data_IF_602012692768
#
_entry.id   IF_602012692768
#
_cell.length_a   1.000
_cell.length_b   1.000
_cell.length_c   1.000
_cell.angle_alpha   90.00
_cell.angle_beta   90.00
_cell.angle_gamma   90.00
#
_symmetry.space_group_name_H-M   'P 1'
#
loop_
_entity.id
_entity.type
_entity.pdbx_description
1 polymer ?
#
# COMPACT_ATOMS: atom_id res chain seq x y z
N UNK A 1 9.71 8.66 17.38
CA UNK A 1 8.96 8.85 16.70
C UNK A 1 7.45 9.22 17.58
N UNK A 2 6.81 10.57 17.08
CA UNK A 2 5.21 10.86 17.56
C UNK A 2 4.23 10.80 16.75
N UNK A 3 3.15 10.50 17.05
CA UNK A 3 2.31 10.34 15.97
C UNK A 3 1.26 11.69 16.13
N UNK A 4 0.60 11.96 15.16
CA UNK A 4 -0.40 13.72 15.20
C UNK A 4 -1.41 12.50 14.31
N UNK A 5 -2.56 13.76 14.45
CA UNK A 5 -3.78 13.53 13.41
C UNK A 5 -4.17 15.07 13.40
N UNK A 6 -3.92 15.31 12.05
CA UNK A 6 -4.21 16.34 11.11
C UNK A 6 -5.37 16.32 10.13
N UNK A 7 -6.16 17.63 10.71
CA UNK A 7 -8.15 17.30 10.83
C UNK A 7 -8.21 17.86 9.45
N UNK A 8 -8.90 17.71 8.43
CA UNK A 8 -9.29 18.03 7.70
C UNK A 8 -8.58 18.27 6.46
N UNK A 9 -8.11 17.20 5.73
CA UNK A 9 -7.53 17.11 4.45
C UNK A 9 -8.21 16.23 3.90
N UNK A 10 -8.59 16.54 2.25
CA UNK A 10 -9.28 16.02 1.70
C UNK A 10 -10.34 15.01 2.04
N UNK A 11 -11.07 15.27 2.92
CA UNK A 11 -12.10 15.21 3.61
C UNK A 11 -12.19 13.59 4.62
N UNK A 12 -10.75 14.29 5.20
CA UNK A 12 -10.03 12.68 6.31
C UNK A 12 -9.35 13.50 7.37
N UNK A 13 -9.45 13.07 8.45
CA UNK A 13 -8.30 12.89 9.88
C UNK A 13 -7.48 12.30 9.49
N UNK A 14 -6.03 12.91 8.91
CA UNK A 14 -4.63 11.88 8.51
C UNK A 14 -4.14 11.84 10.06
N UNK A 15 -3.96 10.21 10.69
CA UNK A 15 -3.12 9.63 11.44
C UNK A 15 -1.84 9.63 10.54
N UNK A 16 -1.12 10.67 11.47
CA UNK A 16 0.71 10.46 10.58
C UNK A 16 1.47 9.98 11.97
N UNK A 17 2.89 9.21 11.80
CA UNK A 17 3.66 8.93 12.53
C UNK A 17 5.15 10.24 12.09
N UNK A 18 5.56 10.55 12.97
CA UNK A 18 6.35 11.75 12.38
C UNK A 18 7.61 11.77 13.69
N UNK A 19 9.18 11.80 12.99
CA UNK A 19 10.48 11.84 13.53
C UNK A 19 10.66 13.23 13.72
N UNK A 20 10.94 13.31 15.36
CA UNK A 20 10.98 15.07 15.61
C UNK A 20 12.40 15.37 15.62
N UNK A 21 13.36 15.82 14.84
CA UNK A 21 14.48 16.25 14.66
C UNK A 21 14.79 17.63 15.43
N UNK A 22 15.74 17.59 16.42
CA UNK A 22 16.26 18.95 17.23
C UNK A 22 16.83 19.74 16.71
N UNK A 23 17.02 19.78 14.96
CA UNK A 23 17.83 20.38 14.44
C UNK A 23 16.91 20.53 13.31
N UNK A 24 17.01 21.74 12.52
CA UNK A 24 16.12 22.15 11.15
C UNK A 24 16.04 21.51 10.31
N UNK A 25 15.82 20.29 9.70
CA UNK A 25 16.08 19.30 8.74
C UNK A 25 16.02 19.64 7.35
N UNK A 26 17.38 19.19 7.16
CA UNK A 26 17.53 18.88 6.13
C UNK A 26 16.30 19.04 4.78
N UNK A 27 15.54 17.75 4.90
CA UNK A 27 14.84 17.73 3.54
C UNK A 27 13.75 16.55 4.11
N UNK A 28 12.70 16.61 4.07
CA UNK A 28 11.48 15.60 4.19
C UNK A 28 11.35 14.79 3.53
N UNK A 29 11.66 13.10 4.36
CA UNK A 29 11.07 11.93 3.59
C UNK A 29 9.87 11.58 3.79
N UNK A 30 8.97 11.27 3.04
CA UNK A 30 7.07 10.59 2.90
C UNK A 30 7.29 9.18 2.83
N UNK A 31 6.81 8.20 3.29
CA UNK A 31 6.75 7.23 3.43
C UNK A 31 5.49 6.31 3.55
N UNK A 32 5.16 5.60 2.25
CA UNK A 32 3.69 4.97 1.69
C UNK A 32 3.99 3.83 1.69
N UNK A 33 2.88 3.31 3.16
CA UNK A 33 2.95 1.66 3.19
C UNK A 33 1.99 1.00 1.96
N UNK A 34 2.22 -0.52 2.24
CA UNK A 34 1.33 -1.36 1.15
C UNK A 34 0.31 -1.75 1.92
N UNK A 35 -0.30 -3.05 1.04
CA UNK A 35 -1.53 -3.39 1.74
C UNK A 35 -0.92 -5.24 2.41
N UNK A 36 -1.38 -5.65 3.48
CA UNK A 36 -2.62 -4.99 4.59
C UNK A 36 -1.47 -4.08 5.57
N UNK A 37 -0.57 -3.48 4.99
CA UNK A 37 0.62 -2.68 6.08
C UNK A 37 -0.17 -1.34 6.60
N UNK A 38 0.48 -0.53 7.83
CA UNK A 38 0.26 0.55 7.98
C UNK A 38 1.69 1.68 8.32
N UNK A 39 1.52 2.59 8.50
CA UNK A 39 2.70 3.77 8.15
C UNK A 39 3.98 3.05 9.34
N UNK A 40 2.82 1.97 10.91
CA UNK A 40 4.01 1.52 11.44
C UNK A 40 4.79 0.73 10.87
N UNK A 41 5.33 -0.04 10.00
CA UNK A 41 6.13 -0.99 8.76
C UNK A 41 7.09 0.30 9.13
N UNK A 42 7.47 1.40 8.66
CA UNK A 42 8.26 2.55 8.34
C UNK A 42 8.93 2.63 9.76
N UNK A 43 8.47 2.03 11.33
CA UNK A 43 9.28 2.98 12.16
C UNK A 43 10.56 2.60 12.53
N UNK A 44 11.33 1.40 11.81
CA UNK A 44 12.99 1.04 11.78
C UNK A 44 13.25 2.10 11.10
N UNK A 45 12.59 2.12 9.50
CA UNK A 45 13.71 3.28 8.48
C UNK A 45 13.46 4.45 8.86
N UNK A 46 12.86 5.08 9.42
CA UNK A 46 12.47 6.58 10.23
C UNK A 46 13.37 6.59 11.11
N UNK A 47 13.79 5.96 12.27
CA UNK A 47 14.18 6.01 13.12
C UNK A 47 16.05 6.48 12.16
N UNK A 48 16.14 4.98 11.97
CA UNK A 48 17.68 5.63 10.58
C UNK A 48 17.58 6.42 9.76
N UNK A 49 17.11 7.02 9.11
CA UNK A 49 16.76 8.16 8.38
C UNK A 49 17.05 9.29 9.65
N UNK A 50 16.01 9.38 10.19
CA UNK A 50 15.96 10.73 11.37
C UNK A 50 17.49 10.72 11.82
N UNK A 51 18.33 9.58 12.31
CA UNK A 51 19.59 9.93 12.38
C UNK A 51 20.23 10.66 11.69
N UNK A 52 20.10 10.54 10.18
CA UNK A 52 20.33 11.03 9.20
C UNK A 52 20.58 12.35 8.80
N UNK A 53 19.29 13.03 9.60
CA UNK A 53 19.53 14.02 9.83
C UNK A 53 17.40 14.88 8.46
N UNK A 54 17.59 13.46 7.71
CA UNK A 54 16.16 13.82 7.51
C UNK A 54 14.51 13.63 8.59
N UNK A 55 13.72 14.81 8.37
CA UNK A 55 12.33 15.06 8.47
C UNK A 55 11.96 13.55 8.05
N UNK A 56 11.11 12.91 8.75
CA UNK A 56 10.55 11.60 7.91
C UNK A 56 9.06 11.54 8.78
N UNK A 57 7.88 11.32 7.26
CA UNK A 57 6.02 11.22 7.48
C UNK A 57 6.00 10.34 7.03
N UNK A 58 5.11 8.81 7.81
CA UNK A 58 4.75 8.16 7.55
C UNK A 58 3.11 8.58 7.84
N UNK A 59 1.84 8.36 6.92
CA UNK A 59 0.80 8.62 7.33
C UNK A 59 -0.25 7.15 7.31
N UNK A 60 -0.69 6.68 7.73
CA UNK A 60 -1.75 6.12 7.61
C UNK A 60 -2.91 6.16 6.72
N UNK A 61 -2.47 5.71 5.50
CA UNK A 61 -3.29 6.31 3.72
C UNK A 61 -4.91 5.88 4.36
N UNK A 62 -5.92 6.75 3.26
CA UNK A 62 -7.36 6.51 3.20
C UNK A 62 -7.76 5.02 3.36
N UNK A 63 -8.79 4.68 4.52
CA UNK A 63 -9.12 3.38 4.47
C UNK A 63 -8.05 2.59 5.20
N UNK A 64 -6.87 2.90 6.00
CA UNK A 64 -6.15 2.25 6.94
C UNK A 64 -5.94 2.62 8.54
N UNK A 65 -5.84 1.64 9.42
CA UNK A 65 -5.31 2.30 10.87
C UNK A 65 -5.84 3.20 10.87
N UNK A 66 -5.47 4.34 11.53
CA UNK A 66 -5.92 5.12 12.53
C UNK A 66 -6.54 6.38 11.68
N UNK A 67 -6.05 6.60 10.52
CA UNK A 67 -6.85 7.81 9.47
C UNK A 67 -8.25 7.18 9.25
N UNK A 68 -9.13 8.55 9.71
CA UNK A 68 -11.04 8.48 9.73
C UNK A 68 -11.31 9.49 8.40
N UNK A 69 -12.02 8.90 7.53
CA UNK A 69 -13.25 9.46 7.16
C UNK A 69 -14.17 10.63 7.74
N UNK A 70 -14.38 11.78 6.99
CA UNK A 70 -15.28 12.68 7.79
C UNK A 70 -16.37 12.54 7.51
N UNK A 71 -16.73 12.20 5.79
CA UNK A 71 -18.04 11.57 5.58
C UNK A 71 -18.02 10.38 4.92
N UNK A 72 -18.72 9.59 4.49
CA UNK A 72 -19.24 7.76 3.80
C UNK A 72 -18.97 8.15 3.18
N UNK A 73 -17.89 7.26 2.78
CA UNK A 73 -16.78 6.94 1.64
C UNK A 73 -17.67 5.73 0.28
N UNK A 74 -17.49 6.64 -0.45
CA UNK A 74 -17.39 5.81 -1.89
C UNK A 74 -16.44 5.49 -2.48
N UNK A 75 -16.73 4.06 -3.57
CA UNK A 75 -15.56 3.07 -3.93
C UNK A 75 -14.61 4.13 -4.95
N UNK A 76 -15.47 5.45 -5.68
CA UNK A 76 -14.53 6.52 -6.11
C UNK A 76 -13.65 7.20 -5.20
N UNK A 77 -14.05 7.29 -4.10
CA UNK A 77 -12.80 7.77 -3.26
C UNK A 77 -11.35 7.08 -3.04
N UNK A 78 -11.35 6.20 -3.26
CA UNK A 78 -10.89 5.30 -3.61
C UNK A 78 -9.48 5.20 -5.20
N UNK A 79 -10.06 6.12 -6.04
CA UNK A 79 -9.10 6.28 -7.14
C UNK A 79 -7.73 6.42 -6.71
N UNK A 80 -7.19 5.94 -7.70
CA UNK A 80 -5.56 6.00 -7.29
C UNK A 80 -5.12 7.61 -7.79
N UNK A 81 -5.67 8.58 -8.31
CA UNK A 81 -5.30 9.90 -8.30
C UNK A 81 -6.03 10.93 -7.09
N UNK A 82 -7.14 9.93 -6.74
CA UNK A 82 -7.64 10.44 -4.88
C UNK A 82 -6.89 10.51 -3.98
N UNK A 83 -5.98 8.68 -4.25
CA UNK A 83 -5.52 8.89 -3.05
C UNK A 83 -3.68 9.62 -2.88
N UNK A 84 -3.44 9.84 -4.36
CA UNK A 84 -2.35 11.05 -4.81
C UNK A 84 -2.93 12.29 -4.05
N UNK A 85 -3.84 13.15 -4.09
CA UNK A 85 -4.38 13.97 -3.97
C UNK A 85 -4.55 14.02 -2.60
N UNK A 86 -4.94 13.50 -1.64
CA UNK A 86 -4.67 12.83 0.07
C UNK A 86 -3.03 12.83 0.73
N UNK A 87 -2.70 12.53 -0.25
CA UNK A 87 -0.93 12.88 0.13
C UNK A 87 -0.19 14.08 0.11
N UNK A 88 -0.76 15.00 -1.21
CA UNK A 88 -0.15 16.15 -1.71
C UNK A 88 -0.56 17.30 -1.10
N UNK A 89 -2.02 16.96 -0.70
CA UNK A 89 -2.90 17.91 0.42
C UNK A 89 -2.47 18.01 1.81
N UNK A 90 -2.15 17.03 2.07
CA UNK A 90 -1.65 16.33 3.58
C UNK A 90 -0.22 17.49 3.46
N UNK A 91 0.72 17.21 2.80
CA UNK A 91 1.89 17.77 3.02
C UNK A 91 2.07 19.15 2.45
N UNK A 92 1.10 19.24 1.67
CA UNK A 92 0.66 21.24 2.07
C UNK A 92 0.28 21.95 3.10
N UNK A 93 -0.88 21.18 3.54
CA UNK A 93 -1.02 21.25 5.21
C UNK A 93 -0.13 21.68 6.27
N UNK A 94 0.66 20.62 6.21
CA UNK A 94 1.78 20.45 6.74
C UNK A 94 3.13 21.63 6.28
N UNK A 95 2.89 22.66 5.16
CA UNK A 95 3.79 23.13 4.83
C UNK A 95 5.11 22.61 4.03
N UNK A 96 4.60 21.74 3.57
CA UNK A 96 5.98 20.88 3.06
C UNK A 96 6.14 20.97 1.20
N UNK A 97 7.14 21.64 1.46
CA UNK A 97 6.96 21.89 -0.55
C UNK A 97 7.29 20.92 -1.43
N UNK A 98 8.53 20.94 -0.85
CA UNK A 98 9.30 19.60 -1.43
C UNK A 98 9.65 18.32 -0.75
N UNK A 99 9.98 16.96 -1.26
CA UNK A 99 10.38 15.94 -0.66
C UNK A 99 10.47 14.76 -1.47
N UNK A 100 11.17 13.86 -0.41
CA UNK A 100 11.83 12.83 -1.07
C UNK A 100 10.75 11.60 -0.66
N UNK A 101 10.19 10.54 -1.81
CA UNK A 101 8.95 9.75 -1.72
C UNK A 101 9.56 7.94 -1.42
N UNK A 102 9.43 7.56 -0.81
CA UNK A 102 9.58 6.11 -0.61
C UNK A 102 8.04 5.81 -0.29
N UNK A 103 8.26 4.26 -1.56
CA UNK A 103 6.37 3.60 -1.52
C UNK A 103 6.89 2.34 -1.52
N UNK A 104 6.07 1.89 -0.63
CA UNK A 104 6.42 0.16 -0.62
C UNK A 104 5.47 -0.29 -1.38
N UNK A 105 5.24 -1.55 -1.80
CA UNK A 105 3.59 -2.42 -2.32
C UNK A 105 3.27 -1.46 -3.11
N UNK A 106 1.89 -1.10 -2.89
CA UNK A 106 0.69 -0.69 -3.14
C UNK A 106 1.16 1.04 -2.60
N UNK A 107 2.19 1.10 -1.79
CA UNK A 107 2.76 2.36 -1.72
C UNK A 107 3.43 3.26 -2.73
N UNK A 108 3.93 2.44 -3.26
CA UNK A 108 4.77 2.24 -4.93
C UNK A 108 4.30 3.15 -5.78
N UNK A 109 3.08 2.57 -5.93
CA UNK A 109 1.88 2.97 -7.16
C UNK A 109 1.13 4.51 -6.62
N UNK A 110 1.00 4.50 -5.32
CA UNK A 110 0.46 5.83 -5.20
C UNK A 110 1.64 6.96 -5.37
N UNK A 111 2.90 6.56 -4.42
CA UNK A 111 4.26 7.17 -4.99
C UNK A 111 4.42 7.76 -6.37
N UNK A 112 4.20 6.80 -7.23
CA UNK A 112 4.43 7.03 -8.36
C UNK A 112 3.42 8.11 -9.52
N UNK A 113 2.22 7.56 -8.83
CA UNK A 113 1.12 8.82 -9.41
C UNK A 113 1.14 10.08 -8.78
N UNK A 114 1.48 10.22 -7.04
CA UNK A 114 2.39 11.79 -6.66
C UNK A 114 2.99 12.48 -7.95
N UNK A 115 4.16 11.60 -7.59
CA UNK A 115 5.25 11.85 -9.28
C UNK A 115 4.69 12.67 -10.21
N UNK A 116 3.78 11.90 -10.77
CA UNK A 116 3.54 11.97 -12.18
C UNK A 116 2.41 13.30 -12.10
N UNK A 117 1.79 13.84 -11.17
CA UNK A 117 0.68 14.44 -10.84
C UNK A 117 1.35 15.81 -10.01
N UNK A 118 2.32 15.64 -9.48
CA UNK A 118 2.90 17.25 -8.93
C UNK A 118 4.74 16.85 -8.98
N UNK A 119 5.15 17.21 -10.13
CA UNK A 119 6.10 16.34 -9.80
C UNK A 119 6.94 17.74 -9.64
N UNK A 120 6.75 18.76 -9.34
CA UNK A 120 7.26 20.05 -9.15
C UNK A 120 8.08 20.09 -7.28
N UNK A 121 7.17 19.00 -6.96
CA UNK A 121 6.83 18.86 -5.41
C UNK A 121 8.33 17.59 -4.88
N UNK A 122 8.84 16.95 -6.03
CA UNK A 122 9.72 15.77 -5.61
C UNK A 122 11.09 15.73 -6.22
N UNK A 123 11.57 15.62 -4.81
CA UNK A 123 13.01 15.86 -5.16
C UNK A 123 13.95 14.42 -5.57
N UNK A 124 13.31 13.32 -4.98
CA UNK A 124 13.30 11.94 -5.33
C UNK A 124 12.13 10.94 -5.58
N UNK A 125 12.55 10.16 -5.94
CA UNK A 125 11.19 8.84 -5.80
C UNK A 125 12.06 7.52 -5.52
N UNK A 126 11.54 6.60 -4.55
CA UNK A 126 12.23 5.21 -4.15
C UNK A 126 10.90 4.05 -4.18
N UNK A 127 11.01 3.46 -5.12
CA UNK A 127 9.80 2.76 -5.03
C UNK A 127 9.97 0.77 -4.60
N UNK A 128 9.63 0.41 -4.27
CA UNK A 128 10.06 -1.02 -3.25
C UNK A 128 9.08 -2.05 -3.68
N UNK A 129 9.59 -3.11 -4.21
CA UNK A 129 8.51 -4.39 -4.24
C UNK A 129 7.49 -3.88 -5.36
N UNK A 130 7.22 -2.85 -6.07
CA UNK A 130 6.57 -3.48 -7.38
C UNK A 130 6.80 -1.90 -8.12
N UNK A 131 7.51 -1.98 -9.02
CA UNK A 131 8.08 -1.39 -10.63
C UNK A 131 6.82 -0.64 -11.09
N UNK A 132 7.02 0.52 -11.25
CA UNK A 132 5.62 1.39 -12.03
C UNK A 132 6.25 1.49 -13.80
N UNK A 133 4.90 0.53 -14.01
CA UNK A 133 4.70 0.47 -16.14
C UNK A 133 3.89 1.53 -16.28
N UNK A 134 4.07 2.65 -15.72
CA UNK A 134 2.59 3.50 -16.49
C UNK A 134 1.46 3.49 -15.90
N UNK A 135 0.55 4.65 -16.01
CA UNK A 135 -0.80 4.34 -16.10
C UNK A 135 -1.63 2.67 -16.62
N UNK A 136 -2.42 2.58 -16.24
CA UNK A 136 -2.95 1.06 -16.46
C UNK A 136 -3.85 1.84 -18.22
N UNK A 137 -3.35 0.75 -19.17
CA UNK A 137 -3.85 0.58 -20.28
C UNK A 137 -5.52 0.02 -20.19
N UNK A 138 -6.66 0.22 -20.78
CA UNK A 138 -8.19 -0.84 -20.32
C UNK A 138 -7.87 -1.87 -20.86
N UNK A 139 -7.10 -2.50 -21.77
CA UNK A 139 -6.45 -3.73 -22.03
C UNK A 139 -5.99 -4.60 -20.70
N UNK A 140 -5.35 -3.97 -20.51
CA UNK A 140 -4.65 -4.92 -19.04
C UNK A 140 -5.94 -4.91 -17.62
N UNK A 141 -6.84 -4.06 -17.68
CA UNK A 141 -7.97 -4.50 -17.27
C UNK A 141 -8.82 -5.24 -16.97
N UNK A 142 -9.06 -5.41 -18.13
CA UNK A 142 -9.29 -6.65 -19.10
C UNK A 142 -9.40 -8.04 -18.50
N UNK A 143 -7.64 -8.02 -19.07
CA UNK A 143 -6.88 -8.86 -19.10
C UNK A 143 -6.21 -9.86 -17.37
N UNK A 144 -6.64 -9.29 -16.36
CA UNK A 144 -6.50 -9.73 -14.94
C UNK A 144 -8.11 -10.15 -14.88
N UNK A 145 -9.01 -9.48 -15.84
CA UNK A 145 -10.58 -10.01 -15.11
C UNK A 145 -10.49 -11.42 -15.82
N UNK A 146 -10.09 -11.58 -17.25
CA UNK A 146 -10.17 -12.87 -18.07
C UNK A 146 -9.27 -14.17 -16.76
N UNK A 147 -8.23 -13.37 -16.68
CA UNK A 147 -7.27 -14.37 -15.77
C UNK A 147 -8.17 -15.00 -14.53
N UNK A 148 -8.72 -14.22 -13.99
CA UNK A 148 -9.35 -14.17 -13.20
C UNK A 148 -10.34 -15.07 -12.99
N UNK A 149 -11.29 -15.34 -13.85
CA UNK A 149 -12.41 -16.41 -14.83
C UNK A 149 -11.41 -17.61 -14.65
N UNK A 150 -10.35 -18.11 -15.53
CA UNK A 150 -10.06 -18.79 -15.93
C UNK A 150 -9.51 -19.82 -14.69
N UNK A 151 -8.91 -18.57 -13.41
CA UNK A 151 -8.52 -19.60 -12.14
C UNK A 151 -9.86 -20.56 -11.77
N UNK A 152 -10.89 -19.32 -11.83
CA UNK A 152 -11.94 -20.21 -11.58
C UNK A 152 -12.36 -21.42 -12.09
N UNK A 153 -12.44 -21.34 -13.73
CA UNK A 153 -12.46 -23.03 -13.88
C UNK A 153 -11.53 -24.03 -13.54
N UNK A 154 -9.87 -24.00 -12.76
CA UNK A 154 -9.33 -24.69 -12.42
C UNK A 154 -9.36 -26.04 -11.78
N UNK A 155 -9.38 -26.87 -11.60
CA UNK A 155 -9.30 -27.85 -10.31
C UNK A 155 -7.91 -28.31 -9.50
N UNK A 156 -8.29 -27.79 -8.48
CA UNK A 156 -9.57 -27.14 -7.62
C UNK A 156 -9.53 -25.68 -7.83
N UNK A 157 -10.45 -25.01 -8.27
CA UNK A 157 -10.45 -23.62 -8.44
C UNK A 157 -9.90 -22.68 -7.48
N UNK A 158 -9.48 -21.58 -8.55
CA UNK A 158 -8.58 -20.49 -7.90
C UNK A 158 -9.36 -19.29 -7.79
N UNK A 159 -8.61 -18.35 -6.90
CA UNK A 159 -9.05 -16.86 -6.92
C UNK A 159 -7.49 -15.95 -6.71
N UNK A 160 -7.76 -14.70 -7.55
CA UNK A 160 -6.60 -14.01 -7.57
C UNK A 160 -7.03 -12.92 -5.97
N UNK A 161 -5.95 -12.64 -5.16
CA UNK A 161 -6.21 -12.38 -3.83
C UNK A 161 -6.75 -10.59 -4.26
N UNK A 162 -6.39 -10.05 -5.04
CA UNK A 162 -7.03 -8.56 -5.13
C UNK A 162 -8.56 -9.02 -5.42
N UNK A 163 -9.41 -9.63 -6.36
CA UNK A 163 -10.54 -10.40 -6.33
C UNK A 163 -11.14 -10.55 -5.39
N UNK A 164 -10.46 -11.64 -4.77
CA UNK A 164 -10.95 -11.96 -3.46
C UNK A 164 -10.94 -10.59 -2.33
N UNK A 165 -10.64 -9.98 -1.84
CA UNK A 165 -10.65 -8.67 -1.20
C UNK A 165 -11.41 -7.58 -1.68
N UNK A 166 -11.75 -7.88 -2.63
CA UNK A 166 -12.56 -6.85 -3.66
C UNK A 166 -14.12 -7.25 -3.18
N UNK A 167 -14.36 -8.73 -2.88
CA UNK A 167 -15.04 -8.72 -2.59
C UNK A 167 -16.35 -8.49 -1.67
N UNK A 168 -17.52 -8.65 -1.51
CA UNK A 168 -18.82 -7.95 -0.28
C UNK A 168 -18.31 -8.59 1.16
N UNK A 169 -18.02 -10.07 0.86
CA UNK A 169 -18.08 -11.13 1.94
C UNK A 169 -16.52 -11.35 2.45
N UNK A 170 -15.42 -10.84 2.52
CA UNK A 170 -13.76 -10.49 2.48
C UNK A 170 -14.08 -10.38 4.00
N UNK A 171 -14.10 -8.70 4.28
CA UNK A 171 -14.21 -8.60 5.43
C UNK A 171 -14.54 -9.19 6.51
N UNK A 172 -15.88 -9.69 6.50
CA UNK A 172 -16.74 -10.00 7.42
C UNK A 172 -16.01 -11.88 7.53
N UNK A 173 -15.37 -12.37 6.22
CA UNK A 173 -14.79 -13.74 6.65
C UNK A 173 -13.62 -13.54 7.17
N UNK A 174 -12.88 -12.53 7.32
CA UNK A 174 -11.12 -12.44 7.80
C UNK A 174 -11.76 -12.24 9.57
N UNK A 175 -12.30 -10.61 9.71
CA UNK A 175 -12.60 -10.25 10.66
C UNK A 175 -13.50 -11.76 11.83
N UNK A 176 -14.18 -12.48 11.25
CA UNK A 176 -15.25 -13.83 11.68
C UNK A 176 -13.90 -15.18 11.56
N UNK A 177 -13.09 -15.32 10.89
CA UNK A 177 -11.95 -16.26 10.59
C UNK A 177 -11.65 -17.17 12.11
N UNK A 178 -12.48 -18.29 11.91
CA UNK A 178 -11.41 -19.67 12.70
C UNK A 178 -10.43 -19.10 13.89
N UNK A 179 -9.36 -18.71 13.17
CA UNK A 179 -7.89 -18.53 14.49
C UNK A 179 -8.23 -16.89 14.91
N UNK A 180 -9.25 -16.08 14.72
CA UNK A 180 -9.35 -14.71 15.17
C UNK A 180 -8.76 -13.73 13.69
N UNK A 181 -8.56 -12.30 13.97
CA UNK A 181 -7.87 -11.37 13.24
C UNK A 181 -6.30 -11.79 13.41
N UNK A 182 -5.95 -11.80 14.84
CA UNK A 182 -4.49 -11.50 14.67
C UNK A 182 -3.48 -12.62 14.30
N UNK A 183 -4.27 -13.97 14.39
CA UNK A 183 -3.49 -15.07 13.96
C UNK A 183 -3.37 -15.22 12.57
N UNK A 184 -5.26 -14.61 11.89
CA UNK A 184 -5.04 -14.44 10.50
C UNK A 184 -4.01 -13.63 9.92
N UNK A 185 -3.29 -12.59 10.80
CA UNK A 185 -2.23 -11.69 10.26
C UNK A 185 -0.91 -12.21 10.38
N UNK A 186 -0.62 -12.74 11.60
CA UNK A 186 0.40 -13.31 11.72
C UNK A 186 0.64 -14.52 10.37
N UNK A 187 -0.05 -15.54 10.55
CA UNK A 187 0.10 -16.61 9.51
C UNK A 187 0.33 -15.57 8.21
N UNK A 188 -0.17 -14.97 7.95
CA UNK A 188 -0.52 -14.25 6.35
C UNK A 188 1.17 -13.65 6.00
N UNK A 189 1.35 -12.54 6.99
CA UNK A 189 2.40 -12.26 7.16
C UNK A 189 3.89 -13.17 7.59
N UNK A 190 4.10 -14.23 8.13
CA UNK A 190 4.72 -15.21 8.08
C UNK A 190 4.83 -15.78 6.88
N UNK A 191 3.72 -16.41 6.21
CA UNK A 191 3.75 -17.07 4.86
C UNK A 191 4.42 -15.98 3.93
N UNK A 192 4.64 -14.79 4.11
CA UNK A 192 4.98 -13.50 2.89
C UNK A 192 6.46 -13.38 3.45
N UNK A 193 6.96 -14.20 4.70
CA UNK A 193 8.54 -13.34 4.95
C UNK A 193 9.53 -14.45 4.08
N UNK A 194 10.49 -13.52 4.41
CA UNK A 194 12.04 -14.37 4.05
C UNK A 194 12.03 -15.27 5.09
N UNK A 195 11.68 -15.75 6.43
CA UNK A 195 12.05 -16.63 7.14
C UNK A 195 10.84 -17.98 6.77
N UNK A 196 10.35 -17.68 5.90
CA UNK A 196 9.38 -19.37 5.76
C UNK A 196 10.12 -19.93 4.75
N UNK A 197 10.79 -20.93 5.04
CA UNK A 197 11.20 -22.08 4.51
C UNK A 197 10.88 -21.93 2.99
N UNK A 198 9.32 -21.96 3.04
CA UNK A 198 8.37 -22.33 1.37
C UNK A 198 8.72 -21.62 0.59
N UNK A 199 8.66 -19.98 0.94
CA UNK A 199 8.53 -19.00 0.56
C UNK A 199 10.14 -18.94 -0.89
N UNK A 200 9.69 -19.34 -1.37
CA UNK A 200 11.18 -19.07 -2.52
C UNK A 200 10.66 -18.42 -3.81
N UNK A 201 11.45 -16.93 -3.98
CA UNK A 201 10.98 -16.80 -5.70
C UNK A 201 11.24 -17.87 -6.68
N UNK A 202 10.32 -17.29 -7.60
CA UNK A 202 10.20 -18.21 -8.88
C UNK A 202 10.02 -17.27 -9.89
N UNK A 203 10.72 -17.32 -11.04
CA UNK A 203 10.04 -16.85 -12.36
C UNK A 203 8.77 -17.48 -12.84
N UNK A 204 7.57 -16.50 -13.27
CA UNK A 204 6.65 -16.83 -13.99
C UNK A 204 7.20 -17.25 -15.78
N UNK A 205 6.86 -18.28 -16.43
CA UNK A 205 7.05 -18.25 -17.50
C UNK A 205 6.01 -17.20 -18.65
N UNK A 206 5.25 -17.26 -17.83
CA UNK A 206 3.56 -15.89 -18.76
C UNK A 206 3.22 -15.86 -17.81
N UNK A 207 2.49 -14.84 -18.00
CA UNK A 207 1.01 -14.28 -17.41
C UNK A 207 -0.60 -14.84 -17.93
N UNK A 208 -0.58 -16.05 -17.57
CA UNK A 208 -2.10 -17.17 -17.61
C UNK A 208 -2.04 -17.73 -16.48
N UNK A 209 -3.52 -17.81 -16.60
CA UNK A 209 -3.91 -18.83 -15.25
C UNK A 209 -3.04 -19.83 -14.36
N UNK A 210 -2.67 -20.54 -15.81
CA UNK A 210 -1.58 -21.91 -15.00
C UNK A 210 -0.44 -21.64 -14.35
N UNK A 211 -0.05 -20.30 -15.17
CA UNK A 211 1.52 -19.60 -14.50
C UNK A 211 1.21 -19.25 -12.83
N UNK A 212 -0.10 -18.51 -12.97
CA UNK A 212 -0.08 -17.66 -11.54
C UNK A 212 -0.81 -18.90 -10.51
N UNK A 213 -1.48 -19.84 -10.76
CA UNK A 213 -1.89 -21.08 -9.92
C UNK A 213 -0.53 -21.55 -9.56
N UNK A 214 0.31 -21.77 -9.66
CA UNK A 214 1.62 -21.93 -9.07
C UNK A 214 2.11 -20.97 -8.08
N UNK A 215 1.59 -19.45 -8.21
CA UNK A 215 2.33 -18.57 -7.50
C UNK A 215 1.61 -19.05 -5.45
N UNK A 216 2.13 -18.65 -4.55
CA UNK A 216 1.42 -19.03 -3.13
C UNK A 216 0.25 -18.56 -2.65
N UNK A 217 -0.50 -19.89 -1.97
CA UNK A 217 -1.98 -19.47 -1.98
C UNK A 217 -2.22 -18.10 -1.19
N UNK A 218 -1.10 -17.18 -0.59
CA UNK A 218 -1.56 -15.72 -0.62
C UNK A 218 -1.79 -14.95 -1.46
N UNK A 219 -1.24 -15.11 -2.38
CA UNK A 219 -1.88 -14.45 -3.71
C UNK A 219 -3.06 -15.60 -4.71
N UNK A 220 -2.97 -16.80 -5.04
CA UNK A 220 -4.20 -17.56 -5.76
C UNK A 220 -5.13 -18.24 -4.80
N UNK A 221 -5.88 -17.85 -4.07
CA UNK A 221 -6.50 -18.26 -3.22
C UNK A 221 -7.17 -19.55 -3.87
N UNK A 222 -6.96 -20.42 -3.17
CA UNK A 222 -8.02 -21.97 -2.77
C UNK A 222 -9.62 -21.25 -2.57
#
# INVERSE_FOLDING_TARGET
>A
IKTKVIKNVNGLNFFIRETCTEKKPSNTIVLLHGFPELSYSFRFLMILLSKQGYHCIAPDQRGYGETRSIKKEKTSNFSIVNLSKDIFELLKKLKINKYHLIGHDFGSYVSSYITLLYPQCIISLTIMSMPFGGPSKKANINKLATINQELRNLKPKRKHYQYYFSSKGAESNIMNCRQGLKNFLRSYFHFKSYDYPHNKPFKLASFTASEMAKMPEYYIIK
#
